data_IF_643138872251
#
_entry.id   IF_643138872251
#
_cell.length_a   1.000
_cell.length_b   1.000
_cell.length_c   1.000
_cell.angle_alpha   90.00
_cell.angle_beta   90.00
_cell.angle_gamma   90.00
#
_symmetry.space_group_name_H-M   'P 1'
#
loop_
_entity.id
_entity.type
_entity.pdbx_description
1 polymer ?
#
# COMPACT_ATOMS: atom_id res chain seq x y z
N UNK A 1 12.43 1.02 -17.84
CA UNK A 1 13.34 2.35 -19.17
C UNK A 1 14.08 3.22 -18.36
N UNK A 2 14.98 4.04 -18.83
CA UNK A 2 15.56 4.99 -18.26
C UNK A 2 15.29 5.87 -18.61
N UNK A 3 16.07 7.14 -17.47
CA UNK A 3 15.31 8.40 -18.24
C UNK A 3 15.56 8.90 -19.39
N UNK A 4 16.45 8.38 -20.18
CA UNK A 4 16.56 9.17 -21.19
C UNK A 4 15.74 8.64 -22.45
N UNK A 5 15.41 6.57 -21.94
CA UNK A 5 15.00 6.49 -23.20
C UNK A 5 12.97 6.39 -22.74
N UNK A 6 12.84 7.14 -21.34
CA UNK A 6 11.46 7.79 -21.33
C UNK A 6 11.41 9.33 -21.87
N UNK A 7 11.96 9.86 -22.00
CA UNK A 7 11.95 11.23 -22.48
C UNK A 7 11.74 11.19 -24.23
N UNK A 8 13.24 10.12 -24.74
CA UNK A 8 12.54 9.45 -26.00
C UNK A 8 11.36 9.26 -26.50
N UNK A 9 11.05 8.37 -25.45
CA UNK A 9 9.09 8.17 -25.61
C UNK A 9 8.56 8.87 -25.78
N UNK A 10 8.49 9.99 -24.92
CA UNK A 10 7.31 11.23 -24.50
C UNK A 10 7.15 11.94 -25.91
N UNK A 11 8.50 12.06 -26.17
CA UNK A 11 8.86 13.18 -27.48
C UNK A 11 8.49 12.40 -28.57
N UNK A 12 8.64 11.15 -28.89
CA UNK A 12 8.10 10.26 -29.83
C UNK A 12 6.57 10.43 -30.10
N UNK A 13 5.59 10.68 -28.84
CA UNK A 13 4.55 10.49 -28.42
C UNK A 13 3.55 11.56 -28.70
N UNK A 14 4.44 12.73 -28.75
CA UNK A 14 4.16 14.02 -28.81
C UNK A 14 3.57 14.73 -27.06
N UNK A 15 4.37 13.63 -26.05
CA UNK A 15 4.08 13.92 -24.93
C UNK A 15 5.20 14.19 -24.14
N UNK A 16 4.70 14.72 -22.72
CA UNK A 16 5.53 15.26 -21.60
C UNK A 16 6.40 14.42 -20.71
N UNK A 17 7.24 14.43 -20.11
CA UNK A 17 8.10 13.77 -19.57
C UNK A 17 8.20 14.25 -17.82
N UNK A 18 7.62 13.74 -16.80
CA UNK A 18 8.17 14.11 -15.35
C UNK A 18 8.65 13.48 -14.77
N UNK A 19 10.19 14.33 -14.10
CA UNK A 19 11.09 13.51 -13.75
C UNK A 19 10.91 12.67 -11.91
N UNK A 20 9.62 13.43 -11.49
CA UNK A 20 9.73 12.92 -9.97
C UNK A 20 8.49 11.95 -9.96
N UNK A 21 8.18 12.03 -10.92
CA UNK A 21 6.94 10.63 -10.84
C UNK A 21 6.84 9.71 -11.55
N UNK A 22 7.92 9.85 -12.83
CA UNK A 22 8.73 9.11 -13.56
C UNK A 22 7.85 8.56 -14.59
N UNK A 23 6.73 9.55 -14.94
CA UNK A 23 5.43 9.15 -16.05
C UNK A 23 5.52 9.91 -17.39
N UNK A 24 4.56 9.52 -18.35
CA UNK A 24 4.80 10.18 -19.47
C UNK A 24 3.22 10.44 -19.09
N UNK A 25 3.29 11.96 -19.71
CA UNK A 25 1.44 12.56 -19.64
C UNK A 25 1.18 13.53 -20.95
N UNK A 26 0.19 14.16 -20.83
CA UNK A 26 -0.38 15.24 -21.84
C UNK A 26 -1.67 14.85 -22.67
N UNK A 27 -1.99 15.18 -23.76
CA UNK A 27 -3.00 15.80 -24.45
C UNK A 27 -2.76 14.66 -25.91
N UNK A 28 -3.54 13.93 -26.29
CA UNK A 28 -3.36 13.59 -27.60
C UNK A 28 -4.59 13.12 -27.81
N UNK A 29 -5.16 13.93 -29.30
CA UNK A 29 -6.63 13.64 -30.23
C UNK A 29 -7.14 14.15 -29.00
N UNK A 30 -7.33 14.88 -28.19
CA UNK A 30 -8.72 15.59 -27.74
C UNK A 30 -8.14 14.04 -26.24
N UNK A 31 -7.90 13.27 -26.14
CA UNK A 31 -7.81 12.87 -24.65
C UNK A 31 -6.67 13.16 -23.83
N UNK A 32 -7.21 13.04 -23.00
CA UNK A 32 -5.90 13.27 -21.56
C UNK A 32 -5.51 11.86 -20.95
N UNK A 33 -4.40 12.04 -21.13
CA UNK A 33 -3.62 10.49 -20.66
C UNK A 33 -2.51 10.57 -19.77
N UNK A 34 -1.92 9.43 -19.15
CA UNK A 34 -0.54 9.09 -18.79
C UNK A 34 -0.43 7.80 -18.67
N UNK A 35 0.98 8.00 -18.79
CA UNK A 35 1.68 6.64 -19.00
C UNK A 35 2.47 6.71 -17.86
N UNK A 36 2.37 5.38 -17.26
CA UNK A 36 3.67 4.94 -15.92
C UNK A 36 4.33 3.59 -16.08
N UNK A 37 5.58 3.11 -15.62
CA UNK A 37 5.56 1.83 -15.41
C UNK A 37 5.30 1.07 -14.00
N UNK A 38 4.58 -0.13 -14.05
CA UNK A 38 4.00 -1.22 -13.27
C UNK A 38 5.27 -1.99 -12.90
N UNK A 39 6.27 -1.95 -12.94
CA UNK A 39 7.17 -2.84 -13.01
C UNK A 39 7.37 -3.88 -13.98
N UNK A 40 8.48 -4.94 -13.56
CA UNK A 40 8.48 -6.22 -14.77
C UNK A 40 8.48 -5.81 -16.00
N UNK A 41 8.97 -4.69 -16.43
CA UNK A 41 8.58 -4.88 -18.20
C UNK A 41 6.98 -4.63 -18.34
N UNK A 42 5.95 -4.19 -17.36
CA UNK A 42 4.51 -3.94 -17.52
C UNK A 42 4.61 -2.37 -17.21
N UNK A 43 3.32 -1.74 -18.09
CA UNK A 43 3.43 -0.48 -18.04
C UNK A 43 1.62 -0.15 -18.39
N UNK A 44 1.00 0.76 -17.68
CA UNK A 44 0.04 1.07 -17.76
C UNK A 44 -0.43 2.38 -18.86
N UNK A 45 -1.58 2.39 -19.45
CA UNK A 45 -1.56 4.14 -20.15
C UNK A 45 -3.29 4.51 -19.58
N UNK A 46 -3.36 5.14 -18.93
CA UNK A 46 -4.75 5.86 -18.62
C UNK A 46 -4.94 7.03 -19.19
N UNK A 47 -6.47 6.84 -19.11
CA UNK A 47 -7.25 7.59 -20.09
C UNK A 47 -8.48 8.26 -18.77
N UNK A 48 -9.02 8.88 -19.06
CA UNK A 48 -10.42 9.58 -18.29
C UNK A 48 -11.05 9.80 -19.32
N UNK A 49 -11.93 8.99 -19.67
CA UNK A 49 -13.21 8.63 -20.73
C UNK A 49 -14.46 8.49 -20.47
N UNK A 50 -15.40 8.77 -21.16
CA UNK A 50 -16.96 8.33 -20.66
C UNK A 50 -17.85 8.20 -22.19
N UNK A 51 -18.15 6.76 -22.35
CA UNK A 51 -18.63 6.30 -23.29
C UNK A 51 -20.40 5.67 -23.27
N UNK A 52 -20.78 5.62 -23.88
CA UNK A 52 -22.81 5.51 -24.29
C UNK A 52 -22.65 3.83 -23.69
N UNK A 53 -23.69 3.10 -22.72
CA UNK A 53 -23.72 2.58 -22.26
C UNK A 53 -22.71 1.15 -21.83
N UNK A 54 -22.54 0.69 -20.52
CA UNK A 54 -21.16 0.11 -19.89
C UNK A 54 -21.43 -1.64 -20.57
N UNK A 55 -22.56 -2.13 -20.82
CA UNK A 55 -22.68 -3.29 -21.21
C UNK A 55 -22.11 -4.10 -22.46
N UNK A 56 -22.24 -2.98 -23.41
CA UNK A 56 -21.65 -3.08 -24.23
C UNK A 56 -19.77 -2.90 -24.83
N UNK A 57 -19.06 -2.13 -23.68
CA UNK A 57 -18.17 -1.15 -23.65
C UNK A 57 -16.72 -2.26 -23.28
N UNK A 58 -17.43 -3.63 -22.60
CA UNK A 58 -16.43 -5.02 -21.64
C UNK A 58 -16.42 -5.73 -22.90
N UNK A 59 -17.39 -6.38 -23.72
CA UNK A 59 -17.13 -6.52 -24.98
C UNK A 59 -16.17 -6.52 -26.20
N UNK A 60 -16.21 -5.05 -26.41
CA UNK A 60 -15.38 -4.00 -26.73
C UNK A 60 -13.94 -3.86 -26.68
N UNK A 61 -13.75 -3.90 -25.37
CA UNK A 61 -12.18 -3.60 -24.56
C UNK A 61 -11.96 -5.60 -25.12
N UNK A 62 -12.51 -6.17 -24.53
CA UNK A 62 -11.88 -7.80 -24.85
C UNK A 62 -11.99 -7.68 -26.11
N UNK A 63 -12.01 -6.96 -27.19
CA UNK A 63 -11.97 -6.84 -28.98
C UNK A 63 -10.80 -6.14 -29.29
N UNK A 64 -10.49 -5.15 -28.42
CA UNK A 64 -9.36 -4.34 -28.45
C UNK A 64 -8.21 -5.04 -27.66
N UNK A 65 -8.49 -5.61 -26.81
CA UNK A 65 -7.14 -6.76 -26.26
C UNK A 65 -7.03 -7.84 -27.27
N UNK A 66 -7.62 -8.50 -27.87
CA UNK A 66 -7.36 -9.50 -28.99
C UNK A 66 -6.63 -8.95 -29.93
N UNK A 67 -7.10 -7.83 -30.82
CA UNK A 67 -6.59 -7.36 -32.11
C UNK A 67 -5.33 -6.56 -31.81
N UNK A 68 -4.71 -6.34 -30.92
CA UNK A 68 -3.70 -5.12 -30.44
C UNK A 68 -2.45 -6.19 -29.43
N UNK A 69 -1.57 -6.00 -30.13
CA UNK A 69 -0.70 -7.31 -29.75
C UNK A 69 0.09 -6.66 -28.68
N UNK A 70 0.72 -7.06 -27.66
CA UNK A 70 1.21 -6.37 -26.35
C UNK A 70 0.05 -6.09 -25.14
N UNK A 71 -1.25 -5.91 -25.25
CA UNK A 71 -1.81 -5.62 -24.56
C UNK A 71 -2.23 -6.80 -23.92
N UNK A 72 -2.28 -6.80 -22.55
CA UNK A 72 -2.70 -7.63 -21.12
C UNK A 72 -3.45 -7.82 -20.94
N UNK A 73 -4.57 -6.18 -20.48
CA UNK A 73 -5.45 -6.18 -19.73
C UNK A 73 -5.95 -4.99 -20.13
N UNK A 74 -7.21 -4.52 -20.27
CA UNK A 74 -8.00 -3.65 -20.94
C UNK A 74 -9.42 -3.12 -19.62
N UNK A 75 -9.51 -2.10 -18.62
CA UNK A 75 -10.56 -1.92 -18.12
C UNK A 75 -10.96 -0.80 -17.38
N UNK A 76 -12.32 -0.38 -18.06
CA UNK A 76 -13.09 1.14 -17.84
C UNK A 76 -13.33 0.67 -16.14
N UNK A 77 -12.76 1.53 -15.32
CA UNK A 77 -13.50 1.78 -13.95
C UNK A 77 -14.25 2.79 -13.75
N UNK A 78 -15.38 3.14 -13.48
CA UNK A 78 -15.84 4.00 -13.74
C UNK A 78 -15.85 5.60 -15.25
N UNK A 79 -15.25 6.13 -14.70
CA UNK A 79 -14.43 6.97 -16.12
C UNK A 79 -13.12 6.74 -16.39
N UNK A 80 -12.43 5.78 -15.28
CA UNK A 80 -10.70 5.53 -15.74
C UNK A 80 -10.67 4.04 -16.33
N UNK A 81 -9.92 4.40 -17.72
CA UNK A 81 -9.74 3.43 -18.59
C UNK A 81 -8.18 3.49 -18.62
N UNK A 82 -7.88 2.03 -18.09
CA UNK A 82 -6.21 1.58 -17.32
C UNK A 82 -6.27 0.38 -18.77
N UNK A 83 -5.38 0.55 -19.48
CA UNK A 83 -4.62 -0.68 -20.62
C UNK A 83 -3.58 -1.01 -20.21
N UNK A 84 -3.35 -2.12 -19.95
CA UNK A 84 -1.85 -2.67 -19.00
C UNK A 84 -1.20 -3.53 -20.60
N UNK A 85 -0.44 -2.66 -20.55
CA UNK A 85 0.88 -2.83 -21.77
C UNK A 85 1.98 -3.91 -21.43
N UNK A 86 2.60 -5.20 -21.66
CA UNK A 86 3.69 -5.75 -21.60
C UNK A 86 4.37 -5.94 -22.78
N UNK A 87 5.87 -4.93 -22.11
CA UNK A 87 7.17 -4.26 -23.04
C UNK A 87 7.74 -5.72 -23.83
N UNK A 88 8.51 -5.57 -24.68
CA UNK A 88 8.83 -6.01 -25.49
C UNK A 88 10.02 -6.84 -25.40
N UNK A 89 11.04 -7.40 -26.23
CA UNK A 89 12.45 -8.29 -25.83
C UNK A 89 13.20 -7.04 -25.07
N UNK A 90 13.48 -5.92 -25.92
CA UNK A 90 14.56 -4.78 -26.00
C UNK A 90 13.48 -3.13 -25.88
N UNK A 91 14.54 -2.26 -25.51
CA UNK A 91 13.69 -1.17 -24.69
C UNK A 91 13.15 -0.67 -26.78
N UNK A 92 13.89 -0.39 -27.52
CA UNK A 92 13.52 -0.14 -28.59
C UNK A 92 12.04 -0.78 -29.23
N UNK A 93 11.50 -2.32 -28.91
CA UNK A 93 10.33 -2.83 -29.57
C UNK A 93 9.64 -2.49 -28.15
N UNK A 94 9.97 -2.15 -26.95
CA UNK A 94 9.35 -1.79 -25.66
C UNK A 94 8.18 -0.22 -26.40
N UNK A 95 9.39 0.66 -26.67
CA UNK A 95 8.60 2.21 -27.65
C UNK A 95 7.59 1.80 -28.38
N UNK A 96 7.71 1.08 -29.39
CA UNK A 96 6.75 0.94 -30.71
C UNK A 96 6.04 0.01 -30.13
N UNK A 97 6.23 -1.16 -28.94
CA UNK A 97 5.06 -1.75 -28.75
C UNK A 97 3.83 -0.76 -27.54
N UNK A 98 4.62 0.32 -27.00
CA UNK A 98 3.52 0.83 -26.58
C UNK A 98 3.29 2.44 -27.39
N UNK A 99 3.98 2.68 -28.33
CA UNK A 99 2.96 3.57 -29.14
C UNK A 99 1.89 2.98 -29.94
N UNK A 100 2.32 1.48 -30.29
CA UNK A 100 1.59 0.67 -31.37
C UNK A 100 0.22 0.59 -30.18
N UNK A 101 0.01 0.31 -29.32
CA UNK A 101 -0.94 0.15 -28.44
C UNK A 101 -1.64 1.62 -27.98
N UNK A 102 -0.74 2.69 -27.91
CA UNK A 102 -1.52 3.94 -27.65
C UNK A 102 -2.14 4.37 -28.77
N UNK A 103 -1.76 4.42 -30.33
CA UNK A 103 -2.57 4.39 -31.31
C UNK A 103 -4.20 4.01 -31.52
N UNK A 104 -3.67 2.45 -31.19
CA UNK A 104 -4.69 1.64 -31.28
C UNK A 104 -5.83 1.75 -30.39
N UNK A 105 -5.37 2.33 -29.00
CA UNK A 105 -6.32 3.15 -28.02
C UNK A 105 -7.57 4.00 -28.53
N UNK A 106 -6.35 5.11 -29.05
CA UNK A 106 -7.06 6.07 -29.16
C UNK A 106 -8.27 5.84 -30.53
N UNK A 107 -7.62 5.30 -31.51
CA UNK A 107 -8.91 4.76 -32.69
C UNK A 107 -9.89 4.64 -32.11
N UNK A 108 -9.68 3.25 -31.33
CA UNK A 108 -10.67 2.63 -30.41
C UNK A 108 -12.17 3.87 -29.87
N UNK A 109 -11.13 4.35 -29.04
CA UNK A 109 -11.77 5.45 -28.05
C UNK A 109 -12.88 6.57 -29.38
N UNK A 110 -11.99 6.95 -30.57
CA UNK A 110 -13.21 7.81 -31.79
C UNK A 110 -14.04 6.98 -31.99
N UNK A 111 -13.90 5.61 -32.52
CA UNK A 111 -14.81 4.89 -33.05
C UNK A 111 -16.17 4.64 -32.41
N UNK A 112 -15.61 4.00 -30.60
CA UNK A 112 -17.04 3.88 -29.97
C UNK A 112 -17.53 5.49 -29.38
N UNK A 113 -16.99 5.97 -30.05
CA UNK A 113 -17.47 7.74 -29.46
C UNK A 113 -17.37 7.91 -28.28
N UNK A 114 -16.26 7.67 -27.29
CA UNK A 114 -15.56 8.10 -25.65
C UNK A 114 -15.72 9.48 -26.21
N UNK A 115 -15.79 10.57 -25.10
CA UNK A 115 -15.36 11.49 -24.89
C UNK A 115 -14.65 11.70 -23.73
N UNK A 116 -13.58 13.05 -23.39
CA UNK A 116 -12.64 13.39 -22.72
C UNK A 116 -13.73 13.49 -21.90
N UNK A 117 -13.41 12.67 -20.06
CA UNK A 117 -13.71 13.56 -19.25
C UNK A 117 -13.55 13.83 -17.84
N UNK A 118 -13.54 14.77 -17.07
CA UNK A 118 -13.03 14.36 -15.36
C UNK A 118 -13.30 13.09 -14.81
N UNK A 119 -12.07 12.36 -14.07
CA UNK A 119 -12.16 11.17 -13.81
C UNK A 119 -13.03 11.39 -12.67
N UNK A 120 -13.39 12.40 -11.67
CA UNK A 120 -13.84 12.85 -10.47
C UNK A 120 -15.64 12.95 -10.59
N UNK A 121 -15.65 13.82 -11.83
CA UNK A 121 -17.45 14.37 -11.89
C UNK A 121 -18.00 13.38 -12.92
N UNK A 122 -16.75 13.17 -14.42
CA UNK A 122 -17.39 12.68 -15.18
C UNK A 122 -18.17 13.45 -16.25
N UNK A 123 -17.89 14.89 -16.08
CA UNK A 123 -18.23 15.70 -16.85
C UNK A 123 -16.92 16.15 -18.03
N UNK A 124 -17.72 16.52 -19.40
CA UNK A 124 -16.99 17.16 -20.59
C UNK A 124 -16.11 18.56 -20.16
N UNK A 125 -15.01 18.69 -19.09
CA UNK A 125 -14.45 19.75 -19.39
C UNK A 125 -13.09 19.55 -19.63
N UNK A 126 -12.19 20.82 -19.74
CA UNK A 126 -11.01 20.41 -19.75
C UNK A 126 -10.55 19.97 -18.41
N UNK A 127 -8.98 19.24 -18.93
CA UNK A 127 -8.53 18.20 -17.81
C UNK A 127 -7.13 17.95 -18.23
N UNK A 128 -6.41 18.01 -17.07
CA UNK A 128 -5.09 17.41 -16.83
C UNK A 128 -4.57 16.35 -16.54
N UNK A 129 -3.14 15.79 -16.41
CA UNK A 129 -2.98 14.88 -15.18
C UNK A 129 -2.53 15.59 -14.02
N UNK A 130 -3.05 15.29 -12.53
CA UNK A 130 -2.32 15.56 -11.51
C UNK A 130 -2.00 14.92 -10.81
N UNK A 131 -0.83 14.96 -9.55
CA UNK A 131 -0.89 14.06 -8.51
C UNK A 131 -1.21 14.53 -7.37
N UNK A 132 -2.27 14.09 -6.80
CA UNK A 132 -3.25 14.11 -5.46
C UNK A 132 -3.03 12.86 -4.27
N UNK A 133 -2.05 13.22 -3.53
CA UNK A 133 -0.98 12.32 -2.09
C UNK A 133 -0.91 11.75 -3.57
N UNK A 134 -0.67 10.43 -2.95
CA UNK A 134 0.12 8.86 -3.87
C UNK A 134 -0.52 8.83 -5.35
N UNK A 135 -1.61 9.22 -5.67
CA UNK A 135 -2.33 8.95 -6.81
C UNK A 135 -2.09 10.35 -8.03
N UNK A 136 -2.22 9.08 -9.46
CA UNK A 136 -2.19 9.95 -10.23
C UNK A 136 -3.45 10.24 -10.86
N UNK A 137 -4.43 11.44 -11.07
CA UNK A 137 -5.78 11.57 -11.65
C UNK A 137 -5.84 12.37 -12.64
N UNK A 138 -6.86 12.33 -13.66
CA UNK A 138 -6.88 13.12 -15.24
C UNK A 138 -8.37 14.03 -14.34
N UNK A 139 -7.98 15.26 -13.91
CA UNK A 139 -8.82 16.11 -13.41
C UNK A 139 -9.48 17.35 -13.78
N UNK A 140 -10.44 18.06 -13.99
CA UNK A 140 -10.91 19.42 -14.24
C UNK A 140 -9.77 20.42 -12.80
N UNK A 141 -9.19 21.35 -13.69
CA UNK A 141 -9.04 22.63 -12.36
C UNK A 141 -9.76 22.26 -11.68
N UNK A 142 -10.60 22.49 -11.26
CA UNK A 142 -11.82 22.93 -9.87
C UNK A 142 -12.06 21.38 -9.30
N UNK A 143 -12.05 20.49 -10.23
CA UNK A 143 -11.73 19.30 -9.17
C UNK A 143 -10.58 18.69 -8.58
N UNK A 144 -9.94 19.10 -9.16
CA UNK A 144 -8.20 19.17 -8.44
C UNK A 144 -8.24 20.49 -6.80
N UNK A 145 -9.07 21.21 -7.49
CA UNK A 145 -9.26 22.29 -5.87
C UNK A 145 -9.88 21.85 -5.33
N UNK A 146 -10.78 21.22 -5.50
CA UNK A 146 -11.76 20.62 -4.42
C UNK A 146 -11.10 19.41 -3.83
N UNK A 147 -10.29 18.75 -4.25
CA UNK A 147 -9.81 17.37 -3.84
C UNK A 147 -8.09 18.06 -2.91
N UNK A 148 -7.63 18.71 -3.61
CA UNK A 148 -6.89 19.25 -3.23
C UNK A 148 -6.84 20.20 -1.38
N UNK A 149 -7.85 20.72 -1.72
CA UNK A 149 -8.43 21.95 -0.32
C UNK A 149 -8.88 20.51 0.92
N UNK A 150 -9.83 19.74 0.04
CA UNK A 150 -10.01 18.73 0.95
C UNK A 150 -8.96 17.94 1.72
N UNK A 151 -7.99 17.22 0.92
CA UNK A 151 -6.58 16.85 1.61
C UNK A 151 -5.80 17.52 2.29
N UNK A 152 -6.18 18.90 2.09
CA UNK A 152 -4.95 19.73 2.85
C UNK A 152 -5.87 20.56 4.10
N UNK A 153 -7.11 20.19 4.30
CA UNK A 153 -8.15 20.02 5.39
C UNK A 153 -8.02 18.77 6.08
N UNK A 154 -7.73 18.00 5.70
CA UNK A 154 -7.46 16.56 6.31
C UNK A 154 -6.06 16.77 7.03
N UNK A 155 -5.39 17.14 6.44
CA UNK A 155 -3.72 17.33 6.91
C UNK A 155 -3.95 18.02 7.81
N UNK A 156 -4.35 19.15 7.84
CA UNK A 156 -4.07 20.12 9.19
C UNK A 156 -5.50 19.97 10.10
N UNK A 157 -5.89 18.76 9.80
CA UNK A 157 -7.13 18.23 10.81
C UNK A 157 -5.78 17.55 11.59
N UNK A 158 -5.28 16.38 11.07
CA UNK A 158 -4.43 15.93 11.69
C UNK A 158 -3.04 16.13 12.58
N UNK A 159 -2.76 17.24 12.35
CA UNK A 159 -1.68 18.10 12.98
C UNK A 159 -2.62 18.64 14.26
N UNK A 160 -3.44 19.40 13.81
CA UNK A 160 -4.29 19.70 15.23
C UNK A 160 -5.05 19.23 15.87
N UNK A 161 -5.17 17.96 15.62
CA UNK A 161 -5.66 16.83 16.83
C UNK A 161 -4.85 16.42 17.68
N UNK A 162 -5.08 17.18 18.96
CA UNK A 162 -4.53 16.57 19.96
C UNK A 162 -4.68 14.89 20.28
N UNK A 163 -3.66 14.59 20.70
CA UNK A 163 -3.78 13.09 20.75
C UNK A 163 -4.14 12.91 22.08
N UNK A 164 -4.86 11.60 22.04
CA UNK A 164 -5.47 11.35 22.93
C UNK A 164 -4.88 10.23 23.78
N UNK A 165 -3.39 10.68 24.39
CA UNK A 165 -2.49 9.59 24.92
C UNK A 165 -3.09 8.62 25.52
N UNK A 166 -3.94 8.49 26.40
CA UNK A 166 -4.95 7.83 27.44
C UNK A 166 -5.84 6.71 26.19
N UNK A 167 -6.68 7.11 25.42
CA UNK A 167 -7.00 6.51 24.44
C UNK A 167 -5.87 5.19 24.16
N UNK A 168 -5.09 6.48 23.58
CA UNK A 168 -3.56 5.48 22.85
C UNK A 168 -3.25 4.48 23.37
N UNK A 169 -2.93 4.38 24.46
CA UNK A 169 -2.52 3.62 25.78
C UNK A 169 -3.11 2.29 25.88
N UNK A 170 -4.85 2.46 26.02
CA UNK A 170 -5.99 1.66 26.31
C UNK A 170 -5.89 0.56 24.46
N UNK A 171 -5.69 1.36 23.54
CA UNK A 171 -5.50 0.74 22.05
C UNK A 171 -4.30 0.21 22.03
N UNK A 172 -2.96 0.71 22.33
CA UNK A 172 -2.05 0.05 21.93
C UNK A 172 -1.69 -1.39 22.88
N UNK A 173 -2.97 -1.35 24.47
CA UNK A 173 -3.07 -2.53 25.13
C UNK A 173 -3.28 -3.69 24.38
N UNK A 174 -4.89 -2.79 23.94
CA UNK A 174 -5.95 -4.00 23.32
C UNK A 174 -5.50 -4.76 22.40
N UNK A 175 -4.45 -3.52 21.22
CA UNK A 175 -3.90 -4.37 20.51
C UNK A 175 -2.77 -5.13 20.63
N UNK A 176 -1.97 -4.71 21.17
CA UNK A 176 -0.95 -6.44 21.70
C UNK A 176 -1.36 -7.21 21.93
N UNK A 177 -2.81 -7.24 22.73
CA UNK A 177 -3.66 -8.47 23.35
C UNK A 177 -4.11 -9.68 22.26
N UNK A 178 -4.66 -8.62 21.39
CA UNK A 178 -4.93 -9.11 20.06
C UNK A 178 -3.80 -9.45 19.36
N UNK A 179 -2.57 -9.06 19.32
CA UNK A 179 -1.42 -9.35 18.38
C UNK A 179 -0.98 -10.56 19.46
N UNK A 180 -0.75 -10.71 20.61
CA UNK A 180 -0.58 -11.68 21.14
C UNK A 180 -0.81 -12.97 21.11
N UNK A 181 -2.43 -12.88 21.05
CA UNK A 181 -3.33 -13.95 21.15
C UNK A 181 -3.01 -14.57 19.49
N UNK A 182 -2.84 -13.96 18.60
CA UNK A 182 -2.12 -14.65 17.07
C UNK A 182 -0.98 -15.01 17.31
N UNK A 183 0.04 -14.63 17.43
CA UNK A 183 1.44 -15.04 17.87
C UNK A 183 1.63 -16.02 18.74
N UNK A 184 0.81 -16.12 19.88
CA UNK A 184 1.10 -17.27 20.51
C UNK A 184 -0.19 -18.88 19.72
N UNK A 185 -1.06 -18.14 19.21
CA UNK A 185 -1.76 -19.47 18.12
C UNK A 185 -0.79 -20.19 16.87
N UNK A 186 0.15 -19.30 16.42
CA UNK A 186 1.21 -19.61 15.73
C UNK A 186 2.34 -20.26 15.98
N UNK A 187 2.50 -19.67 17.53
CA UNK A 187 3.95 -20.41 18.29
C UNK A 187 3.45 -21.98 18.30
N UNK A 188 2.18 -22.26 19.04
CA UNK A 188 1.51 -23.75 19.32
C UNK A 188 1.54 -24.61 17.91
N UNK A 189 1.38 -24.04 16.79
CA UNK A 189 1.44 -24.88 15.60
C UNK A 189 2.91 -25.00 15.32
N UNK A 190 4.13 -24.93 15.93
CA UNK A 190 5.24 -25.38 15.79
C UNK A 190 5.95 -24.24 14.82
N UNK A 191 5.40 -23.19 14.34
CA UNK A 191 6.39 -21.83 13.70
C UNK A 191 6.93 -20.64 14.69
N UNK A 192 8.02 -20.42 14.62
CA UNK A 192 8.78 -19.52 15.02
C UNK A 192 8.43 -18.62 13.32
N UNK A 193 7.77 -17.54 13.26
CA UNK A 193 7.33 -16.78 11.51
C UNK A 193 7.26 -15.60 11.97
N UNK A 194 8.07 -15.03 10.43
CA UNK A 194 7.74 -13.81 10.63
C UNK A 194 6.44 -12.92 10.73
N UNK A 195 5.45 -13.46 10.30
CA UNK A 195 4.31 -13.27 9.75
C UNK A 195 3.67 -12.79 11.67
N UNK A 196 4.18 -13.86 12.49
CA UNK A 196 3.75 -13.16 13.89
C UNK A 196 4.35 -12.17 14.52
N UNK A 197 5.55 -11.42 14.08
CA UNK A 197 5.97 -10.51 14.91
C UNK A 197 5.78 -9.30 13.92
N UNK A 198 4.89 -9.52 12.49
CA UNK A 198 4.47 -8.43 12.08
C UNK A 198 2.85 -8.05 12.11
N UNK A 199 2.26 -8.95 12.67
CA UNK A 199 0.93 -8.50 12.90
C UNK A 199 1.38 -8.45 14.63
N UNK A 200 2.03 -8.46 15.28
CA UNK A 200 2.08 -7.78 16.60
C UNK A 200 2.25 -6.49 16.49
N UNK A 201 3.44 -6.29 15.66
CA UNK A 201 3.68 -4.66 15.67
C UNK A 201 2.68 -4.01 15.02
N UNK A 202 1.92 -4.35 13.98
CA UNK A 202 0.78 -3.88 12.92
C UNK A 202 -0.36 -3.34 14.66
N UNK A 203 -1.08 -4.91 15.11
CA UNK A 203 -1.84 -4.60 16.02
C UNK A 203 -1.67 -3.51 17.05
N UNK A 204 -0.48 -3.56 17.74
CA UNK A 204 0.03 -2.76 18.54
C UNK A 204 -0.07 -1.18 17.92
N UNK A 205 0.59 -0.72 17.14
CA UNK A 205 0.88 0.66 17.18
C UNK A 205 -0.64 1.16 15.98
N UNK A 206 -1.76 0.26 15.21
CA UNK A 206 -2.70 0.43 14.81
C UNK A 206 -3.42 1.09 15.99
N UNK A 207 -3.45 -0.06 17.03
CA UNK A 207 -4.50 0.08 18.13
C UNK A 207 -4.18 1.41 18.74
N UNK A 208 -2.97 1.92 19.12
CA UNK A 208 -2.59 3.01 19.64
C UNK A 208 -3.34 4.00 18.86
N UNK A 209 -3.09 4.34 17.36
CA UNK A 209 -3.43 5.53 16.35
C UNK A 209 -4.60 5.41 16.39
N UNK A 210 -5.42 4.42 16.35
CA UNK A 210 -6.77 4.56 16.17
C UNK A 210 -7.50 5.24 17.79
N UNK A 211 -7.38 4.73 18.61
CA UNK A 211 -8.20 5.22 19.72
C UNK A 211 -7.45 6.64 20.67
N UNK A 212 -5.84 6.48 20.60
CA UNK A 212 -4.58 7.94 20.45
C UNK A 212 -5.55 8.73 19.23
N UNK A 213 -5.87 8.75 17.94
CA UNK A 213 -6.50 9.69 17.20
C UNK A 213 -4.99 10.13 16.22
N UNK A 214 -3.96 10.08 16.82
CA UNK A 214 -2.51 10.57 16.54
C UNK A 214 -1.57 9.52 16.83
N UNK A 215 -0.73 9.24 16.10
CA UNK A 215 0.62 8.57 16.70
C UNK A 215 1.92 9.13 16.60
N UNK A 216 2.02 9.64 18.04
CA UNK A 216 3.29 10.58 17.89
C UNK A 216 4.58 9.87 18.31
N UNK A 217 5.96 10.98 18.67
CA UNK A 217 6.84 9.98 18.95
C UNK A 217 6.37 9.54 20.86
N UNK A 218 5.79 9.79 21.30
CA UNK A 218 5.65 9.53 22.71
C UNK A 218 4.42 8.17 22.17
N UNK A 219 3.66 8.19 21.23
CA UNK A 219 2.65 6.90 21.12
C UNK A 219 3.85 5.62 20.80
N UNK A 220 4.46 5.89 20.04
CA UNK A 220 5.48 4.96 19.32
C UNK A 220 6.92 3.99 20.73
N UNK A 221 6.69 5.25 21.45
CA UNK A 221 7.30 4.51 22.45
C UNK A 221 6.77 4.11 23.74
N UNK A 222 5.67 4.39 23.95
CA UNK A 222 4.90 3.26 24.74
C UNK A 222 4.22 2.08 23.74
N UNK A 223 3.86 1.91 22.25
CA UNK A 223 3.21 0.69 21.68
C UNK A 223 5.02 -0.29 22.00
N UNK A 224 5.99 0.27 21.48
CA UNK A 224 6.99 -0.25 21.84
C UNK A 224 7.19 -1.09 23.04
N UNK A 225 7.12 -0.30 23.90
CA UNK A 225 7.19 -1.15 25.67
C UNK A 225 6.14 -1.64 25.93
N UNK A 226 4.68 -2.18 25.13
CA UNK A 226 3.81 -2.81 25.48
C UNK A 226 4.26 -3.91 24.31
N UNK A 227 4.66 -3.88 23.29
CA UNK A 227 4.81 -4.79 22.11
C UNK A 227 6.59 -5.52 22.96
N UNK A 228 7.14 -4.95 23.77
CA UNK A 228 8.45 -5.89 24.37
C UNK A 228 7.74 -6.98 25.64
N UNK A 229 6.99 -5.97 26.68
CA UNK A 229 6.52 -7.22 27.90
C UNK A 229 5.31 -8.25 27.06
N UNK A 230 4.57 -7.77 26.08
CA UNK A 230 3.67 -8.53 25.41
C UNK A 230 4.05 -10.04 25.09
N UNK A 231 5.38 -9.26 24.18
CA UNK A 231 6.54 -10.86 23.57
C UNK A 231 6.94 -11.29 24.80
N UNK A 232 7.53 -11.12 25.91
CA UNK A 232 7.81 -11.62 26.84
C UNK A 232 6.88 -12.78 27.68
N UNK A 233 5.84 -12.03 27.61
CA UNK A 233 4.32 -13.38 27.79
C UNK A 233 3.46 -14.17 27.66
N UNK A 234 4.06 -13.70 25.82
CA UNK A 234 3.62 -14.78 25.10
C UNK A 234 4.79 -16.13 25.04
N UNK A 235 5.97 -15.50 24.66
CA UNK A 235 6.97 -16.84 24.91
C UNK A 235 6.85 -17.49 25.56
N UNK A 236 7.04 -16.88 27.24
CA UNK A 236 7.07 -17.78 28.20
C UNK A 236 5.28 -18.29 28.77
N UNK A 237 4.63 -17.92 27.62
CA UNK A 237 3.52 -18.67 28.31
C UNK A 237 3.55 -20.04 27.08
N UNK A 238 3.87 -19.78 25.95
CA UNK A 238 4.02 -20.49 24.89
C UNK A 238 5.19 -22.19 25.54
N UNK A 239 5.75 -21.62 26.41
CA UNK A 239 6.72 -22.69 26.84
C UNK A 239 6.47 -23.59 27.89
N UNK A 240 5.66 -22.59 29.07
CA UNK A 240 4.40 -22.87 29.78
C UNK A 240 3.52 -24.31 29.29
N UNK A 241 2.61 -23.68 28.09
CA UNK A 241 2.00 -24.95 27.57
C UNK A 241 2.62 -25.84 27.00
N UNK A 242 4.21 -25.66 26.76
CA UNK A 242 4.58 -27.02 26.14
C UNK A 242 4.99 -27.92 27.84
N UNK A 243 5.65 -27.35 29.10
CA UNK A 243 5.53 -28.19 29.80
C UNK A 243 4.32 -28.58 30.57
N UNK A 244 3.22 -27.91 30.22
CA UNK A 244 1.95 -28.13 30.91
C UNK A 244 1.85 -29.93 29.94
N UNK A 245 2.03 -29.97 28.25
CA UNK A 245 2.02 -30.76 27.99
C UNK A 245 2.96 -32.19 28.05
N UNK A 246 4.13 -32.08 28.48
CA UNK A 246 4.98 -32.94 29.03
C UNK A 246 5.09 -33.78 30.22
N UNK A 247 4.33 -32.76 31.06
CA UNK A 247 4.37 -33.16 32.46
C UNK A 247 2.65 -33.08 33.20
N UNK A 248 2.36 -32.93 32.94
CA UNK A 248 0.69 -32.92 32.35
C UNK A 248 0.06 -32.10 33.79
N UNK A 249 0.63 -31.18 34.18
CA UNK A 249 -0.03 -30.13 35.19
C UNK A 249 -0.90 -28.91 34.32
N UNK A 250 -1.43 -28.12 34.87
CA UNK A 250 -2.30 -27.04 34.71
C UNK A 250 -0.96 -25.76 34.33
N UNK A 251 -1.62 -24.89 33.41
CA UNK A 251 -0.81 -23.85 31.98
C UNK A 251 -0.13 -23.14 33.49
N UNK A 252 -1.30 -22.62 34.50
CA UNK A 252 -0.41 -21.38 35.35
C UNK A 252 0.54 -21.90 36.17
N UNK A 253 0.39 -23.17 36.66
CA UNK A 253 1.31 -24.01 37.45
C UNK A 253 2.50 -24.12 36.62
N UNK A 254 2.91 -24.48 35.78
CA UNK A 254 3.56 -24.93 34.79
C UNK A 254 4.54 -23.14 34.13
N UNK A 255 3.49 -22.26 33.92
CA UNK A 255 4.33 -20.77 33.79
C UNK A 255 5.25 -20.39 35.41
N UNK A 256 4.24 -20.32 36.57
CA UNK A 256 4.98 -19.82 37.48
C UNK A 256 6.29 -20.81 37.94
N UNK A 257 6.39 -22.36 37.81
CA UNK A 257 7.47 -23.31 37.64
C UNK A 257 8.44 -22.72 36.82
N UNK A 258 8.03 -22.55 35.65
CA UNK A 258 9.12 -22.54 34.26
C UNK A 258 10.23 -20.98 34.52
N UNK A 259 8.73 -20.10 34.71
CA UNK A 259 9.53 -18.70 35.37
C UNK A 259 10.31 -18.48 36.42
N UNK A 260 9.85 -19.18 37.56
CA UNK A 260 10.90 -19.46 38.78
C UNK A 260 12.06 -20.26 38.26
N UNK A 261 12.14 -21.21 37.36
CA UNK A 261 13.30 -22.03 37.05
C UNK A 261 14.05 -21.07 36.35
N UNK A 262 13.67 -20.41 34.99
CA UNK A 262 14.71 -19.30 34.59
C UNK A 262 15.28 -18.32 35.29
N UNK A 263 14.22 -17.81 36.40
CA UNK A 263 15.05 -16.68 37.14
C UNK A 263 16.01 -16.94 38.32
N UNK A 264 16.04 -18.59 38.72
CA UNK A 264 16.89 -19.02 39.36
C UNK A 264 18.08 -19.58 38.87
N UNK A 265 18.45 -19.41 37.45
CA UNK A 265 19.64 -19.45 36.75
C UNK A 265 19.75 -20.89 35.75
N UNK A 266 18.28 -21.61 36.11
CA UNK A 266 17.79 -22.65 35.55
C UNK A 266 18.44 -22.45 33.47
N UNK A 267 19.33 -23.60 33.26
CA UNK A 267 19.62 -23.79 31.90
C UNK A 267 18.52 -24.27 31.22
N UNK A 268 18.07 -23.24 30.39
CA UNK A 268 17.25 -23.83 28.92
C UNK A 268 18.18 -24.11 27.59
N UNK A 269 17.35 -24.78 26.93
CA UNK A 269 17.64 -25.11 25.65
C UNK A 269 18.15 -23.79 24.65
N UNK A 270 18.82 -23.73 23.88
CA UNK A 270 18.95 -22.44 23.08
C UNK A 270 18.21 -21.68 22.58
N UNK A 271 17.42 -22.78 22.01
CA UNK A 271 16.04 -22.22 21.02
C UNK A 271 15.51 -21.73 21.52
N UNK A 272 15.24 -21.33 23.27
CA UNK A 272 14.29 -20.29 23.79
C UNK A 272 14.79 -19.18 23.60
N UNK A 273 16.28 -18.42 24.04
CA UNK A 273 16.48 -17.81 23.49
C UNK A 273 16.79 -17.11 22.34
N UNK A 274 16.99 -18.15 21.33
CA UNK A 274 17.03 -18.12 19.91
C UNK A 274 15.60 -17.65 19.68
N UNK A 275 14.28 -18.23 19.70
CA UNK A 275 13.13 -18.01 19.18
C UNK A 275 12.36 -16.50 19.50
N UNK A 276 13.08 -16.43 21.27
CA UNK A 276 13.10 -15.19 21.71
C UNK A 276 13.13 -14.01 21.04
N UNK A 277 14.44 -14.03 20.52
CA UNK A 277 15.44 -13.32 19.98
C UNK A 277 15.06 -12.79 18.46
N UNK A 278 14.47 -14.02 17.82
CA UNK A 278 13.59 -14.10 16.13
C UNK A 278 12.71 -13.07 16.59
N UNK A 279 11.41 -13.33 17.65
CA UNK A 279 10.31 -12.78 17.83
C UNK A 279 10.32 -11.27 17.82
N UNK A 280 11.19 -10.32 18.57
CA UNK A 280 12.02 -9.55 18.72
C UNK A 280 12.17 -8.72 17.57
N UNK A 281 12.99 -9.48 16.64
CA UNK A 281 13.29 -8.99 15.48
C UNK A 281 12.46 -8.72 14.36
N UNK A 282 11.24 -9.65 14.04
CA UNK A 282 10.26 -9.89 13.67
C UNK A 282 9.28 -8.83 13.75
N UNK A 283 8.76 -8.87 15.30
CA UNK A 283 8.03 -7.49 16.05
C UNK A 283 8.64 -5.89 15.32
N UNK A 284 9.82 -5.92 15.56
CA UNK A 284 10.86 -4.79 15.55
C UNK A 284 10.58 -4.60 14.11
N UNK A 285 10.44 -5.57 12.98
CA UNK A 285 10.39 -4.81 11.48
C UNK A 285 9.09 -4.62 11.29
N UNK A 286 8.04 -5.42 12.19
CA UNK A 286 6.56 -5.02 11.94
C UNK A 286 6.47 -3.58 12.40
N UNK A 287 7.20 -3.18 13.17
CA UNK A 287 6.81 -1.83 14.18
C UNK A 287 7.62 -0.94 13.19
N UNK A 288 8.91 -1.10 12.44
CA UNK A 288 9.19 -0.16 11.70
C UNK A 288 8.42 -0.20 10.64
N UNK A 289 8.06 -0.87 9.82
CA UNK A 289 7.54 -0.97 8.48
C UNK A 289 5.99 0.11 9.07
N UNK A 290 5.25 -0.51 10.26
CA UNK A 290 4.31 0.56 10.43
C UNK A 290 4.47 1.77 10.34
N UNK A 291 5.64 2.27 10.97
CA UNK A 291 6.23 3.35 11.60
C UNK A 291 6.64 4.32 10.68
N UNK A 292 7.64 3.19 9.64
CA UNK A 292 7.96 4.29 7.94
C UNK A 292 6.88 4.74 7.45
N UNK A 293 5.85 3.70 7.65
CA UNK A 293 4.60 4.09 6.88
C UNK A 293 3.86 5.30 7.19
N UNK A 294 3.55 4.90 8.43
CA UNK A 294 2.83 6.59 9.07
C UNK A 294 3.43 7.69 9.02
N UNK A 295 4.98 7.63 9.29
CA UNK A 295 5.91 9.20 8.79
C UNK A 295 5.89 9.29 7.44
N UNK A 296 5.97 8.17 6.16
CA UNK A 296 6.66 8.17 5.47
C UNK A 296 5.30 8.61 3.96
N UNK A 297 3.96 8.03 4.21
CA UNK A 297 2.82 8.37 3.76
C UNK A 297 2.74 10.09 3.97
N UNK A 298 2.78 10.12 5.69
CA UNK A 298 2.27 11.72 5.96
C UNK A 298 3.43 12.87 5.16
N UNK A 299 3.92 12.40 4.63
CA UNK A 299 4.98 13.64 3.57
C UNK A 299 4.53 13.58 2.42
N UNK A 300 4.07 11.75 1.60
CA UNK A 300 3.03 12.12 0.19
C UNK A 300 2.13 12.18 -0.12
N UNK A 301 1.11 11.96 1.01
CA UNK A 301 -0.47 11.85 0.92
C UNK A 301 -0.69 13.33 0.62
N UNK A 302 -0.32 14.08 0.99
CA UNK A 302 -0.61 15.99 0.90
C UNK A 302 0.29 16.67 -0.34
N UNK A 303 0.61 15.84 -1.04
CA UNK A 303 1.51 16.17 -2.44
C UNK A 303 0.23 16.82 -3.18
N UNK A 304 0.43 17.89 -3.80
CA UNK A 304 -1.09 18.54 -4.59
C UNK A 304 -0.25 18.91 -5.65
N UNK A 305 -0.22 18.39 -7.08
CA UNK A 305 0.21 19.43 -8.01
C UNK A 305 -0.27 18.76 -9.43
N UNK A 306 0.01 20.32 -10.47
CA UNK A 306 -0.95 19.62 -11.53
C UNK A 306 1.18 19.63 -12.24
N UNK A 307 0.67 18.01 -13.03
CA UNK A 307 1.96 17.99 -14.11
C UNK A 307 1.82 18.60 -15.54
#
# INVERSE_FOLDING_TARGET
MDKLEWQDLASQLGLEYDEDTKIIFGQKDGYTLFIEDAGEKIYRICFSVKGDEALSIAEDLKELKKSTKGMTNAQLTRYKLVITVKGGMTKGRTKETIAECLEAIITFLKEHGFINVCEHTGEAEPTAVYQVGTNLLILSADSFQQLSSNLAIENQSYDLQNENVIGGIVGAFVGCLIGGAVTLGIAQLGYVSFVSGLVMGVCTIKGYELLGKKLSKLGIGISIFFMLVMILFVHQLDWAILVTKEVGTDVFTAFSYFTNYLLSGGEVHYTYWLNLGLLYLFTGIGAYSMVHNALGNHTLKYVTRKL
#
